data_IF_921391257188
#
_entry.id   IF_921391257188
#
_cell.length_a   1.000
_cell.length_b   1.000
_cell.length_c   1.000
_cell.angle_alpha   90.00
_cell.angle_beta   90.00
_cell.angle_gamma   90.00
#
_symmetry.space_group_name_H-M   'P 1'
#
loop_
_entity.id
_entity.type
_entity.pdbx_description
1 polymer ?
#
# COMPACT_ATOMS: atom_id res chain seq x y z
N UNK A 1 -19.06 -15.15 -7.75
CA UNK A 1 -17.63 -15.31 -7.06
C UNK A 1 -17.03 -13.97 -7.67
N UNK A 2 -16.82 -12.62 -7.11
CA UNK A 2 -15.67 -11.93 -8.51
C UNK A 2 -14.66 -11.64 -7.54
N UNK A 3 -13.75 -12.68 -8.60
CA UNK A 3 -12.34 -13.27 -8.29
C UNK A 3 -11.52 -11.20 -7.96
N UNK A 4 -10.58 -11.60 -6.59
CA UNK A 4 -10.22 -10.22 -6.57
C UNK A 4 -8.49 -10.52 -6.84
N UNK A 5 -8.37 -9.68 -7.93
CA UNK A 5 -7.06 -9.71 -8.91
C UNK A 5 -5.63 -9.46 -7.91
N UNK A 6 -5.45 -10.11 -6.98
CA UNK A 6 -3.65 -9.80 -6.70
C UNK A 6 -3.07 -9.44 -7.28
N UNK A 7 -2.29 -8.40 -7.57
CA UNK A 7 -1.26 -8.32 -8.26
C UNK A 7 -0.04 -7.55 -7.49
N UNK A 8 0.75 -8.69 -7.06
CA UNK A 8 2.16 -7.96 -6.10
C UNK A 8 3.15 -7.96 -7.75
N UNK A 9 3.62 -6.81 -7.03
CA UNK A 9 4.33 -5.65 -8.51
C UNK A 9 5.77 -5.37 -7.34
N UNK A 10 6.74 -7.14 -7.18
CA UNK A 10 7.94 -6.69 -6.62
C UNK A 10 8.61 -6.69 -7.50
N UNK A 11 9.93 -6.06 -7.50
CA UNK A 11 11.20 -6.05 -8.75
C UNK A 11 11.43 -7.32 -9.12
N UNK A 12 11.28 -7.79 -10.28
CA UNK A 12 11.50 -9.04 -11.03
C UNK A 12 12.71 -9.51 -10.21
N UNK A 13 13.08 -10.67 -9.43
CA UNK A 13 14.24 -11.40 -8.78
C UNK A 13 14.38 -10.76 -7.69
N UNK A 14 13.80 -11.27 -6.89
CA UNK A 14 14.74 -11.82 -5.16
C UNK A 14 13.92 -12.56 -4.17
N UNK A 15 13.60 -14.07 -4.41
CA UNK A 15 13.48 -14.70 -3.71
C UNK A 15 14.38 -14.86 -2.36
N UNK A 16 15.02 -14.00 -2.28
CA UNK A 16 15.94 -14.34 -0.88
C UNK A 16 16.71 -12.86 -0.45
N UNK A 17 16.42 -12.07 -0.65
CA UNK A 17 17.41 -10.63 0.06
C UNK A 17 16.89 -10.30 0.97
N UNK A 18 17.43 -9.75 2.06
CA UNK A 18 17.38 -8.72 3.38
C UNK A 18 16.88 -7.54 3.27
N UNK A 19 16.55 -7.11 2.13
CA UNK A 19 16.24 -5.75 1.53
C UNK A 19 14.98 -5.61 0.94
N UNK A 20 13.99 -5.67 1.42
CA UNK A 20 12.11 -5.51 1.34
C UNK A 20 12.24 -4.08 1.49
N UNK A 21 13.27 -3.02 0.37
CA UNK A 21 13.08 -1.76 1.25
C UNK A 21 11.59 -1.24 0.65
N UNK A 22 10.44 -1.70 -0.26
CA UNK A 22 9.73 -1.42 -0.43
C UNK A 22 8.78 -2.46 -1.02
N UNK A 23 7.69 -2.69 -0.36
CA UNK A 23 6.21 -3.66 -0.84
C UNK A 23 5.26 -3.05 -1.61
N UNK A 24 4.97 -2.85 -2.79
CA UNK A 24 3.81 -2.24 -2.98
C UNK A 24 2.72 -3.15 -3.15
N UNK A 25 1.53 -2.99 -2.82
CA UNK A 25 0.10 -3.49 -2.78
C UNK A 25 -0.80 -3.52 -3.63
N UNK A 26 -1.35 -3.69 -4.67
CA UNK A 26 -2.24 -2.25 -5.82
C UNK A 26 -3.28 -3.34 -5.31
N UNK A 27 -5.02 -2.97 -5.01
CA UNK A 27 -6.26 -3.51 -5.27
C UNK A 27 -7.03 -2.85 -5.58
N UNK A 28 -7.88 -3.40 -6.73
CA UNK A 28 -9.12 -2.78 -6.93
C UNK A 28 -10.30 -2.79 -6.35
N UNK A 29 -11.08 -2.24 -6.15
CA UNK A 29 -12.20 -2.12 -5.33
C UNK A 29 -13.34 -2.07 -6.15
N UNK A 30 -14.49 -2.83 -6.11
CA UNK A 30 -15.30 -2.75 -6.71
C UNK A 30 -16.42 -1.32 -6.82
N UNK A 31 -16.90 -1.27 -7.34
CA UNK A 31 -17.47 0.11 -7.08
C UNK A 31 -19.34 0.34 -6.12
N UNK A 32 -18.91 0.72 -4.77
CA UNK A 32 -19.62 1.07 -3.58
C UNK A 32 -19.27 0.32 -2.29
N UNK A 33 -18.01 -0.57 -2.44
CA UNK A 33 -16.87 -0.89 -1.34
C UNK A 33 -16.52 0.19 -0.57
N UNK A 34 -17.17 0.30 0.47
CA UNK A 34 -16.45 1.09 1.13
C UNK A 34 -14.42 1.02 1.66
N UNK A 35 -13.44 2.09 1.37
CA UNK A 35 -12.49 1.66 1.46
C UNK A 35 -11.85 1.42 2.79
N UNK A 36 -12.11 2.07 3.76
CA UNK A 36 -11.80 1.59 4.95
C UNK A 36 -12.31 0.16 5.29
N UNK A 37 -13.20 -0.80 4.97
CA UNK A 37 -13.79 -1.77 5.13
C UNK A 37 -12.51 -2.88 4.16
N UNK A 38 -12.05 -2.25 3.39
CA UNK A 38 -11.36 -2.91 2.67
C UNK A 38 -9.96 -3.02 2.85
N UNK A 39 -9.55 -1.79 3.56
CA UNK A 39 -7.76 -1.90 4.02
C UNK A 39 -7.80 -2.96 5.41
N UNK A 40 -8.83 -3.19 5.86
CA UNK A 40 -9.13 -4.01 7.34
C UNK A 40 -8.81 -5.24 6.56
N UNK A 41 -9.86 -5.33 5.13
CA UNK A 41 -9.65 -6.81 5.17
C UNK A 41 -8.70 -7.08 4.16
N UNK A 42 -7.46 -5.83 3.77
CA UNK A 42 -6.15 -6.49 2.90
C UNK A 42 -5.15 -6.85 4.04
N UNK A 43 -5.64 -5.60 5.29
CA UNK A 43 -4.62 -6.13 6.50
C UNK A 43 -4.98 -7.54 6.99
N UNK A 44 -5.85 -8.03 6.90
CA UNK A 44 -6.70 -8.95 7.51
C UNK A 44 -5.75 -10.43 6.74
N UNK A 45 -5.33 -10.31 5.24
CA UNK A 45 -5.01 -11.01 4.07
C UNK A 45 -3.64 -11.03 4.41
N UNK A 46 -3.15 -9.77 4.85
CA UNK A 46 -1.63 -9.71 4.89
C UNK A 46 -1.07 -10.14 6.14
N UNK A 47 -1.79 -10.19 7.12
CA UNK A 47 -1.52 -10.96 8.09
C UNK A 47 -1.51 -12.68 8.29
N UNK A 48 -2.33 -12.94 7.42
CA UNK A 48 -3.03 -14.27 7.44
C UNK A 48 -1.49 -15.36 6.36
N UNK A 49 -1.24 -14.41 5.46
CA UNK A 49 -0.41 -14.78 4.51
C UNK A 49 1.36 -14.78 4.90
N UNK A 50 1.49 -14.58 6.50
CA UNK A 50 2.52 -14.83 7.13
C UNK A 50 3.55 -13.33 6.42
N UNK A 51 2.89 -12.38 5.36
CA UNK A 51 3.73 -11.57 5.38
C UNK A 51 4.43 -10.49 6.32
N UNK A 52 3.80 -10.35 7.56
CA UNK A 52 4.61 -9.60 8.45
C UNK A 52 4.05 -7.96 7.97
N UNK A 53 3.46 -7.13 7.36
CA UNK A 53 3.30 -6.06 6.35
C UNK A 53 1.95 -5.48 7.22
N UNK A 54 0.70 -6.08 8.08
CA UNK A 54 0.14 -5.20 8.92
C UNK A 54 1.35 -5.15 10.31
N UNK A 55 1.00 -3.53 10.08
CA UNK A 55 1.41 -2.76 11.48
C UNK A 55 0.89 -3.44 12.91
N UNK A 56 1.82 -4.47 13.78
CA UNK A 56 0.80 -4.75 15.24
C UNK A 56 0.40 -3.34 15.92
N UNK A 57 1.29 -2.87 15.78
CA UNK A 57 1.15 -1.46 16.94
C UNK A 57 1.48 -0.32 16.02
N UNK A 58 0.68 0.70 15.57
CA UNK A 58 0.63 2.31 15.14
C UNK A 58 1.31 3.04 16.20
N UNK A 59 2.26 3.46 15.87
CA UNK A 59 3.16 4.60 16.61
C UNK A 59 2.60 5.61 16.50
N UNK A 60 2.46 6.26 14.91
CA UNK A 60 2.03 7.07 14.44
C UNK A 60 0.98 7.60 13.64
N UNK A 61 0.28 8.16 13.20
CA UNK A 61 -0.94 8.43 11.77
C UNK A 61 -0.48 9.37 11.47
N UNK A 62 -0.21 9.98 10.05
CA UNK A 62 -0.13 11.18 9.43
C UNK A 62 -0.79 11.02 7.70
N UNK A 63 -1.67 12.54 7.32
CA UNK A 63 -1.87 12.72 6.48
C UNK A 63 -0.64 13.30 5.75
N UNK A 64 -0.45 12.39 4.11
CA UNK A 64 0.25 13.12 3.32
C UNK A 64 0.20 13.59 1.64
N UNK A 65 0.06 14.78 1.15
CA UNK A 65 -0.19 15.34 -0.07
C UNK A 65 0.60 14.56 -1.02
N UNK A 66 -0.19 13.54 -2.11
CA UNK A 66 0.62 13.39 -3.13
C UNK A 66 0.40 13.38 -4.33
N UNK A 67 1.11 13.71 -5.27
CA UNK A 67 0.19 14.27 -6.56
C UNK A 67 0.29 12.76 -7.77
N UNK A 68 -0.37 12.66 -7.87
CA UNK A 68 -0.54 11.60 -8.80
C UNK A 68 -1.96 11.68 -10.22
N UNK A 69 -1.34 11.60 -11.51
CA UNK A 69 -1.84 12.04 -12.79
C UNK A 69 -2.18 13.33 -12.83
N UNK A 70 -1.11 14.10 -11.85
CA UNK A 70 -0.74 15.70 -11.82
C UNK A 70 -2.47 16.20 -11.06
N UNK A 71 -3.05 15.60 -10.38
CA UNK A 71 -3.84 15.78 -9.32
C UNK A 71 -2.95 15.47 -8.10
N UNK A 72 -3.60 16.32 -6.68
CA UNK A 72 -3.43 16.00 -5.72
C UNK A 72 -4.37 15.24 -4.73
N UNK A 73 -3.37 13.86 -4.28
CA UNK A 73 -4.32 13.26 -3.51
C UNK A 73 -3.85 12.72 -2.53
N UNK A 74 -4.51 12.66 -1.08
CA UNK A 74 -4.46 12.49 -0.01
C UNK A 74 -4.07 11.39 0.69
N UNK A 75 -2.60 10.93 0.66
CA UNK A 75 -2.26 9.59 1.43
C UNK A 75 -2.43 9.53 3.00
N UNK A 76 -2.63 8.13 3.36
CA UNK A 76 -2.31 7.79 4.81
C UNK A 76 -1.35 7.43 4.93
N UNK A 77 -0.54 8.06 5.85
CA UNK A 77 0.71 7.30 6.71
C UNK A 77 0.38 7.18 7.67
N UNK A 78 1.31 5.47 7.82
CA UNK A 78 1.24 5.29 9.44
C UNK A 78 3.08 4.51 9.44
N UNK A 79 3.24 4.85 10.82
CA UNK A 79 4.37 4.15 11.28
C UNK A 79 3.97 3.39 12.13
N UNK A 80 4.54 2.43 12.84
CA UNK A 80 4.46 1.36 13.41
C UNK A 80 5.55 -0.20 13.75
N UNK A 81 4.98 -0.69 14.69
CA UNK A 81 6.01 -2.23 14.56
C UNK A 81 5.57 -3.44 14.12
N UNK A 82 6.23 -4.11 13.01
CA UNK A 82 5.58 -5.12 12.37
C UNK A 82 5.83 -6.39 13.44
N UNK A 83 5.65 -7.37 12.67
CA UNK A 83 5.40 -9.10 13.15
C UNK A 83 6.52 -9.08 14.01
N UNK A 84 7.72 -8.42 12.95
CA UNK A 84 9.59 -9.09 13.28
C UNK A 84 9.81 -7.83 14.32
N UNK A 85 8.83 -6.68 14.82
CA UNK A 85 9.07 -5.85 16.08
C UNK A 85 10.25 -5.36 15.01
N UNK A 86 10.22 -5.15 13.70
CA UNK A 86 11.13 -3.86 13.14
C UNK A 86 9.95 -2.54 12.90
N UNK A 87 10.10 -1.61 13.04
CA UNK A 87 9.60 -0.31 12.75
C UNK A 87 9.42 -0.11 11.20
N UNK A 88 8.50 -0.61 11.26
CA UNK A 88 7.60 -0.21 9.39
C UNK A 88 6.88 1.20 9.07
N UNK A 89 7.08 1.53 7.74
CA UNK A 89 6.44 2.22 7.36
C UNK A 89 5.21 1.48 6.48
N UNK A 90 3.77 2.22 6.49
CA UNK A 90 2.54 2.04 5.81
C UNK A 90 2.63 3.04 5.17
N UNK A 91 2.25 3.59 3.67
CA UNK A 91 1.57 4.57 3.10
C UNK A 91 0.31 4.12 2.66
N UNK A 92 -0.97 4.55 2.67
CA UNK A 92 -2.09 3.95 1.58
C UNK A 92 -2.91 4.95 1.04
N UNK A 93 -2.94 5.02 0.07
CA UNK A 93 -4.00 5.69 -1.06
C UNK A 93 -4.96 5.23 -1.57
N UNK A 94 -5.78 6.22 -2.43
CA UNK A 94 -7.45 5.76 -2.69
C UNK A 94 -7.78 6.55 -3.54
N UNK A 95 -7.45 5.81 -4.98
CA UNK A 95 -7.66 6.59 -6.58
C UNK A 95 -8.52 6.14 -7.00
N UNK A 96 -9.23 7.04 -7.61
CA UNK A 96 -10.38 6.24 -8.49
C UNK A 96 -9.73 5.61 -9.98
N UNK A 97 -9.98 4.70 -10.83
CA UNK A 97 -9.38 3.95 -11.56
C UNK A 97 -9.45 4.90 -12.55
N UNK A 98 -10.47 4.96 -13.09
CA UNK A 98 -10.38 6.32 -14.30
C UNK A 98 -11.23 7.30 -14.05
N UNK A 99 -11.30 8.30 -14.52
CA UNK A 99 -12.10 10.16 -14.28
C UNK A 99 -13.89 9.24 -14.03
N UNK A 100 -13.98 8.80 -14.97
CA UNK A 100 -15.31 7.86 -15.33
C UNK A 100 -15.77 6.53 -14.49
N UNK A 101 -14.42 6.05 -14.04
CA UNK A 101 -14.87 4.92 -13.70
C UNK A 101 -15.16 4.55 -12.11
N UNK A 102 -16.18 3.98 -11.51
CA UNK A 102 -16.61 3.71 -10.26
C UNK A 102 -15.84 3.19 -9.60
N UNK A 103 -14.82 2.23 -10.41
CA UNK A 103 -13.97 1.48 -9.32
C UNK A 103 -12.56 1.90 -8.81
N UNK A 104 -12.28 2.22 -7.65
CA UNK A 104 -11.32 2.67 -6.88
C UNK A 104 -10.24 1.45 -7.07
N UNK A 105 -8.76 2.15 -7.08
CA UNK A 105 -7.89 1.36 -6.94
C UNK A 105 -7.85 2.05 -5.19
N UNK A 106 -6.96 0.82 -4.47
CA UNK A 106 -6.08 1.22 -3.19
C UNK A 106 -5.00 0.76 -3.24
N UNK A 107 -3.99 1.48 -3.12
CA UNK A 107 -2.29 1.61 -2.84
C UNK A 107 -2.16 1.12 -1.98
N UNK A 108 -1.31 0.67 -1.20
CA UNK A 108 -0.53 0.28 -0.16
C UNK A 108 0.97 -0.08 -0.51
N UNK A 109 1.91 1.64 0.02
CA UNK A 109 3.07 1.04 0.20
C UNK A 109 3.69 0.45 1.47
N UNK A 110 4.65 -0.79 1.66
CA UNK A 110 4.85 -0.99 2.94
C UNK A 110 5.96 -1.07 2.83
N UNK A 111 7.09 -1.10 4.03
CA UNK A 111 8.85 -0.88 4.24
C UNK A 111 8.97 -0.45 5.09
N UNK A 112 10.35 -0.91 5.46
CA UNK A 112 11.04 -0.56 6.60
C UNK A 112 10.68 0.81 6.77
N UNK A 113 10.81 1.33 8.05
CA UNK A 113 10.77 2.72 8.08
C UNK A 113 11.62 3.87 8.15
N UNK A 114 12.98 2.91 8.50
CA UNK A 114 14.29 3.43 8.60
C UNK A 114 15.41 3.41 6.55
N UNK A 115 14.56 2.18 6.34
CA UNK A 115 15.31 2.06 4.63
C UNK A 115 13.82 2.24 3.62
N UNK A 116 12.94 3.04 4.01
CA UNK A 116 11.89 3.08 3.39
C UNK A 116 11.99 4.08 1.94
N UNK A 117 11.77 3.65 0.43
CA UNK A 117 12.01 4.02 -0.88
C UNK A 117 11.02 5.24 -0.75
N UNK A 118 10.99 6.34 -0.52
CA UNK A 118 10.22 7.24 -0.77
C UNK A 118 10.15 7.59 -2.50
N UNK A 119 11.77 7.59 -2.86
CA UNK A 119 11.91 7.70 -4.44
C UNK A 119 11.36 6.34 -5.45
N UNK A 120 11.53 5.29 -4.97
CA UNK A 120 10.48 4.53 -5.61
C UNK A 120 8.81 4.57 -5.56
N UNK A 121 8.61 4.86 -4.31
CA UNK A 121 7.07 5.23 -4.27
C UNK A 121 6.84 6.24 -4.85
N UNK A 122 7.26 7.55 -4.90
CA UNK A 122 7.17 8.58 -5.94
C UNK A 122 6.82 8.36 -7.22
N UNK A 123 8.65 7.70 -7.81
CA UNK A 123 8.29 7.20 -8.85
C UNK A 123 7.24 5.93 -9.93
N UNK A 124 6.68 5.32 -8.66
CA UNK A 124 5.98 4.08 -8.91
C UNK A 124 4.77 5.18 -9.06
N UNK A 125 3.89 6.30 -8.09
CA UNK A 125 3.03 7.12 -8.60
C UNK A 125 2.82 8.13 -9.88
N UNK A 126 4.07 8.52 -10.06
CA UNK A 126 4.37 9.42 -11.35
C UNK A 126 4.28 8.53 -12.63
N UNK A 127 4.41 7.11 -12.16
CA UNK A 127 4.22 5.99 -13.58
C UNK A 127 2.74 5.38 -13.66
N UNK A 128 1.66 6.12 -12.88
CA UNK A 128 0.66 5.89 -13.05
C UNK A 128 -0.03 6.77 -13.54
N UNK A 129 -0.51 7.08 -15.04
CA UNK A 129 -1.33 7.31 -16.03
C UNK A 129 -2.40 6.90 -16.02
#
# INVERSE_FOLDING_TARGET
MAGVKMSVVGPAGSLGQPNQKLMIVVFQLPPGQDPELAKQQIQQQLQQQGRGAALQQVESEDQLTLTVRGEEVTAQQAVGVGNDGNKMRQVVLVLPRAKDDPTQVLLMFLGNAEAFDEEAMKAFLASIR
#
